data_IF_370810088864
#
_entry.id   IF_370810088864
#
_cell.length_a   1.000
_cell.length_b   1.000
_cell.length_c   1.000
_cell.angle_alpha   90.00
_cell.angle_beta   90.00
_cell.angle_gamma   90.00
#
_symmetry.space_group_name_H-M   'P 1'
#
loop_
_entity.id
_entity.type
_entity.pdbx_description
1 polymer ?
#
# COMPACT_ATOMS: atom_id res chain seq x y z
N UNK A 1 -17.74 5.36 -6.17
CA UNK A 1 -16.98 5.01 -7.26
C UNK A 1 -17.97 4.50 -8.02
N UNK A 2 -17.76 4.91 -9.59
CA UNK A 2 -18.35 4.46 -10.65
C UNK A 2 -17.54 4.24 -11.85
N UNK A 3 -16.78 3.39 -12.15
CA UNK A 3 -16.30 3.33 -13.22
C UNK A 3 -16.81 2.31 -14.46
N UNK A 4 -16.65 2.59 -15.36
CA UNK A 4 -17.10 1.64 -16.45
C UNK A 4 -15.67 1.63 -17.58
N UNK A 5 -14.89 0.60 -17.77
CA UNK A 5 -14.02 0.05 -18.57
C UNK A 5 -14.34 -0.75 -19.47
N UNK A 6 -14.39 -0.92 -20.97
CA UNK A 6 -14.64 -2.09 -21.55
C UNK A 6 -16.29 -2.81 -21.32
N UNK A 7 -15.94 -4.05 -21.33
CA UNK A 7 -17.22 -4.46 -20.75
C UNK A 7 -17.29 -4.65 -19.20
N UNK A 8 -16.80 -3.79 -18.58
CA UNK A 8 -16.82 -3.72 -16.81
C UNK A 8 -17.45 -2.99 -16.29
N UNK A 9 -18.07 -2.82 -15.45
CA UNK A 9 -19.17 -1.95 -14.96
C UNK A 9 -18.88 -2.10 -13.37
N UNK A 10 -18.21 -0.52 -12.66
CA UNK A 10 -17.73 -1.07 -11.09
C UNK A 10 -18.79 0.13 -10.48
N UNK A 11 -19.59 0.06 -9.54
CA UNK A 11 -20.27 0.90 -8.89
C UNK A 11 -20.10 0.74 -7.56
N UNK A 12 -19.49 1.12 -6.84
CA UNK A 12 -19.23 0.94 -5.24
C UNK A 12 -18.90 2.12 -4.27
N UNK A 13 -20.10 1.92 -2.99
CA UNK A 13 -19.85 2.74 -1.92
C UNK A 13 -18.92 2.58 -1.15
N UNK A 14 -18.34 3.33 -0.07
CA UNK A 14 -17.09 3.27 0.46
C UNK A 14 -17.98 3.94 1.68
N UNK A 15 -17.62 3.58 2.84
CA UNK A 15 -17.79 4.11 4.16
C UNK A 15 -16.92 3.77 4.95
N UNK A 16 -16.12 5.29 5.57
CA UNK A 16 -14.76 5.01 6.38
C UNK A 16 -15.44 4.85 7.85
N UNK A 17 -15.07 3.26 8.47
CA UNK A 17 -14.91 2.60 9.46
C UNK A 17 -14.16 3.98 11.22
N UNK A 18 -13.01 4.75 10.50
CA UNK A 18 -12.70 5.62 11.49
C UNK A 18 -12.50 7.12 11.16
N UNK A 19 -12.29 8.28 11.59
CA UNK A 19 -11.48 9.40 11.06
C UNK A 19 -10.68 8.81 10.37
N UNK A 20 -10.59 10.37 9.33
CA UNK A 20 -9.39 10.39 8.67
C UNK A 20 -8.17 10.55 9.77
N UNK A 21 -6.78 10.12 8.78
CA UNK A 21 -5.90 9.89 9.51
C UNK A 21 -4.75 10.82 8.32
N UNK A 22 -4.04 12.00 9.27
CA UNK A 22 -3.52 12.60 8.73
C UNK A 22 -1.61 12.20 8.77
N UNK A 23 -1.49 11.28 7.40
CA UNK A 23 -0.03 10.73 7.24
C UNK A 23 1.10 11.62 7.83
N UNK A 24 2.33 11.07 8.11
CA UNK A 24 3.55 11.38 8.72
C UNK A 24 3.03 12.32 9.89
N UNK A 25 2.30 12.18 10.54
CA UNK A 25 1.68 13.00 11.90
C UNK A 25 1.06 13.59 11.88
N UNK A 26 1.47 15.04 10.91
CA UNK A 26 0.94 16.29 11.11
C UNK A 26 0.36 16.12 9.40
N UNK A 27 0.37 15.86 8.53
CA UNK A 27 -1.03 15.56 6.97
C UNK A 27 0.23 16.25 6.17
N UNK A 28 1.97 16.33 6.56
CA UNK A 28 2.46 16.99 5.50
C UNK A 28 4.09 16.22 5.57
N UNK A 29 3.74 15.16 5.05
CA UNK A 29 5.02 13.90 4.41
C UNK A 29 6.07 14.22 3.18
N UNK A 30 7.06 14.77 3.88
CA UNK A 30 8.42 15.04 2.49
C UNK A 30 7.76 16.20 1.55
N UNK A 31 6.97 17.12 2.05
CA UNK A 31 6.97 18.44 1.76
C UNK A 31 5.02 18.69 0.54
N UNK A 32 4.91 17.22 0.92
CA UNK A 32 3.49 17.17 0.34
C UNK A 32 2.36 17.30 1.51
N UNK A 33 0.81 17.42 1.25
CA UNK A 33 -0.23 17.11 2.00
C UNK A 33 -1.06 15.64 1.49
N UNK A 34 -0.67 15.04 2.59
CA UNK A 34 -1.48 13.82 2.98
C UNK A 34 -2.42 13.32 4.07
N UNK A 35 -3.70 13.12 3.43
CA UNK A 35 -4.15 11.76 4.37
C UNK A 35 -5.04 10.74 3.88
N UNK A 36 -5.32 10.21 4.52
CA UNK A 36 -6.23 8.44 4.16
C UNK A 36 -7.41 8.63 5.39
N UNK A 37 -8.50 7.29 4.45
CA UNK A 37 -9.94 7.20 5.37
C UNK A 37 -8.96 5.34 4.88
N UNK A 38 -8.20 4.79 6.02
CA UNK A 38 -7.33 3.72 5.98
C UNK A 38 -8.23 2.34 6.13
N UNK A 39 -9.56 2.84 6.26
CA UNK A 39 -10.49 1.24 6.47
C UNK A 39 -12.16 1.87 6.11
N UNK A 40 -12.60 1.44 5.29
CA UNK A 40 -14.08 1.73 4.60
C UNK A 40 -14.66 0.49 4.47
N UNK A 41 -16.04 0.30 5.17
CA UNK A 41 -16.80 -0.81 4.66
C UNK A 41 -16.95 -0.75 3.06
N UNK A 42 -17.16 -1.41 2.09
CA UNK A 42 -17.16 -1.87 0.55
C UNK A 42 -18.54 -2.01 0.70
N UNK A 43 -19.50 -1.91 -0.41
CA UNK A 43 -20.42 -2.40 -0.96
C UNK A 43 -20.95 -2.12 -2.43
N UNK A 44 -21.45 -2.82 -3.09
CA UNK A 44 -21.82 -2.69 -4.62
C UNK A 44 -22.03 -3.67 -5.42
N UNK A 45 -21.51 -2.81 -6.70
CA UNK A 45 -22.05 -4.01 -7.69
C UNK A 45 -20.90 -4.48 -9.08
N UNK A 46 -20.46 -5.32 -8.98
CA UNK A 46 -19.85 -5.76 -10.22
C UNK A 46 -20.09 -5.95 -11.41
N UNK A 47 -20.32 -5.38 -12.82
CA UNK A 47 -20.73 -6.37 -13.76
C UNK A 47 -20.03 -6.15 -14.67
N UNK A 48 -20.36 -7.38 -15.31
CA UNK A 48 -19.40 -7.80 -16.69
C UNK A 48 -19.93 -8.72 -17.44
N UNK A 49 -19.97 -9.33 -18.70
CA UNK A 49 -20.14 -9.76 -19.56
C UNK A 49 -21.08 -11.31 -19.33
N UNK A 50 -20.33 -12.01 -17.68
CA UNK A 50 -20.88 -12.61 -17.36
C UNK A 50 -22.40 -12.72 -16.45
N UNK A 51 -22.19 -11.12 -16.22
CA UNK A 51 -23.20 -11.03 -15.15
C UNK A 51 -23.08 -9.82 -13.95
N UNK A 52 -24.20 -9.45 -13.51
CA UNK A 52 -23.94 -8.47 -12.31
C UNK A 52 -23.85 -9.53 -10.84
N UNK A 53 -22.74 -9.09 -10.37
CA UNK A 53 -22.56 -9.80 -8.94
C UNK A 53 -22.66 -8.42 -7.70
N UNK A 54 -23.49 -8.92 -6.85
CA UNK A 54 -23.51 -7.49 -5.77
C UNK A 54 -22.09 -8.18 -5.00
N UNK A 55 -21.61 -7.31 -4.27
CA UNK A 55 -19.62 -7.73 -3.35
C UNK A 55 -19.74 -6.48 -2.11
N UNK A 56 -19.49 -7.31 -1.43
CA UNK A 56 -19.01 -6.48 -0.07
C UNK A 56 -17.71 -6.54 0.45
N UNK A 57 -17.25 -5.90 1.05
CA UNK A 57 -15.49 -5.84 1.74
C UNK A 57 -14.56 -4.97 2.24
N UNK A 58 -13.50 -4.34 2.10
CA UNK A 58 -12.64 -3.21 3.03
C UNK A 58 -12.11 -2.67 1.80
N UNK A 59 -11.62 -1.12 1.88
CA UNK A 59 -11.26 -0.34 1.13
C UNK A 59 -10.29 0.43 1.48
N UNK A 60 -9.38 1.23 0.98
CA UNK A 60 -8.29 1.98 1.17
C UNK A 60 -8.65 3.36 0.19
N UNK A 61 -8.53 4.65 0.58
CA UNK A 61 -8.14 5.38 0.39
C UNK A 61 -7.75 6.70 0.58
N UNK A 62 -6.93 6.72 -0.43
CA UNK A 62 -6.21 7.82 -0.41
C UNK A 62 -5.83 9.48 -0.49
N UNK A 63 -5.32 11.04 -0.44
CA UNK A 63 -5.75 11.97 -0.91
C UNK A 63 -4.26 12.82 -0.91
N UNK A 64 -3.62 12.52 -1.57
CA UNK A 64 -2.27 13.26 -1.60
C UNK A 64 -2.11 14.40 -2.78
N UNK A 65 -1.72 15.52 -2.52
CA UNK A 65 -1.30 16.61 -3.44
C UNK A 65 -0.16 17.88 -2.94
N UNK A 66 0.35 18.54 -3.71
CA UNK A 66 1.77 19.55 -3.98
C UNK A 66 1.72 19.34 -4.76
N UNK A 67 3.54 19.93 -4.31
CA UNK A 67 4.17 20.33 -5.52
C UNK A 67 5.04 18.87 -5.82
N UNK A 68 5.14 17.76 -6.10
CA UNK A 68 6.20 16.81 -6.09
C UNK A 68 5.97 16.37 -7.32
N UNK A 69 7.32 16.32 -7.96
CA UNK A 69 7.64 16.09 -9.66
C UNK A 69 8.79 15.07 -9.25
N UNK A 70 9.14 14.15 -8.61
CA UNK A 70 9.59 12.93 -8.06
C UNK A 70 9.51 12.15 -9.21
N UNK A 71 8.20 12.00 -9.79
CA UNK A 71 8.25 11.08 -11.43
C UNK A 71 8.50 11.66 -12.60
N UNK A 72 8.59 13.17 -12.62
CA UNK A 72 9.40 13.64 -13.78
C UNK A 72 11.01 13.85 -13.55
N UNK A 73 11.47 13.36 -12.21
CA UNK A 73 13.02 13.85 -11.84
C UNK A 73 13.83 11.81 -11.69
N UNK A 74 13.13 11.18 -11.98
CA UNK A 74 13.32 9.69 -11.71
C UNK A 74 13.15 9.04 -10.68
N UNK A 75 12.15 9.27 -9.55
CA UNK A 75 12.18 8.61 -8.56
C UNK A 75 10.74 7.73 -8.55
N UNK A 76 11.11 6.59 -7.59
CA UNK A 76 10.02 5.61 -7.62
C UNK A 76 9.98 5.48 -6.21
N UNK A 77 8.85 4.47 -5.74
CA UNK A 77 8.97 3.99 -4.50
C UNK A 77 8.28 3.09 -4.62
N UNK A 78 8.16 2.43 -3.01
CA UNK A 78 7.37 0.79 -2.72
C UNK A 78 6.48 1.84 -1.68
N UNK A 79 5.19 1.27 -1.78
CA UNK A 79 3.67 2.10 -0.86
C UNK A 79 3.32 0.27 -0.23
N UNK A 80 2.97 0.44 0.92
CA UNK A 80 1.84 -0.87 1.24
C UNK A 80 0.83 -0.37 2.35
N UNK A 81 -0.40 -0.31 1.88
CA UNK A 81 -1.72 -0.06 2.70
C UNK A 81 -1.95 -1.12 3.43
N UNK A 82 -1.62 -1.56 4.67
CA UNK A 82 -2.07 -2.84 5.08
C UNK A 82 -2.98 -2.39 6.22
N UNK A 83 -4.32 -3.64 5.95
CA UNK A 83 -5.30 -3.99 7.20
C UNK A 83 -5.29 -5.10 8.07
N UNK A 84 -4.88 -4.60 9.04
CA UNK A 84 -4.89 -5.90 10.40
C UNK A 84 -5.89 -6.11 10.62
N UNK A 85 -6.02 -7.62 10.61
CA UNK A 85 -7.12 -7.84 11.10
C UNK A 85 -7.77 -7.70 12.76
N UNK A 86 -6.70 -7.26 13.72
CA UNK A 86 -6.97 -6.58 14.80
C UNK A 86 -7.78 -5.22 14.82
N UNK A 87 -7.67 -4.86 13.77
CA UNK A 87 -8.48 -3.97 13.16
C UNK A 87 -7.36 -2.55 13.39
N UNK A 88 -6.07 -3.04 13.24
CA UNK A 88 -5.57 -1.49 12.94
C UNK A 88 -5.33 -1.41 11.28
N UNK A 89 -4.09 -0.19 11.50
CA UNK A 89 -3.69 0.07 9.71
C UNK A 89 -2.19 0.03 9.61
N UNK A 90 -1.65 -0.06 9.05
CA UNK A 90 -0.14 0.12 8.61
C UNK A 90 0.34 0.90 7.03
N UNK A 91 -0.02 2.20 7.07
CA UNK A 91 0.75 2.91 5.76
C UNK A 91 2.37 3.10 6.05
N UNK A 92 2.84 2.23 5.16
CA UNK A 92 4.63 1.81 4.93
C UNK A 92 4.89 2.29 3.32
N UNK A 93 5.66 3.35 3.99
CA UNK A 93 6.35 3.58 2.37
C UNK A 93 7.54 3.90 2.87
N UNK A 94 8.52 3.72 1.40
CA UNK A 94 10.16 4.06 0.83
C UNK A 94 9.76 5.22 -0.63
N UNK A 95 10.85 5.99 -0.65
CA UNK A 95 11.12 6.44 -2.06
C UNK A 95 12.44 5.64 -3.01
N UNK A 96 12.50 5.32 -4.00
CA UNK A 96 13.63 4.58 -4.97
C UNK A 96 14.13 5.40 -5.78
N UNK A 97 15.42 5.16 -6.04
CA UNK A 97 16.29 5.73 -7.07
C UNK A 97 16.19 5.01 -8.49
N UNK A 98 15.07 5.71 -9.42
CA UNK A 98 15.39 4.53 -11.03
C UNK A 98 16.77 4.47 -11.51
N UNK A 99 17.94 5.12 -10.94
CA UNK A 99 19.34 5.29 -11.41
C UNK A 99 19.94 3.89 -10.51
N UNK A 100 19.35 3.83 -8.98
CA UNK A 100 20.10 2.33 -8.58
C UNK A 100 18.96 1.95 -7.47
N UNK A 101 19.05 0.72 -7.36
CA UNK A 101 18.65 0.03 -5.83
C UNK A 101 18.15 0.70 -5.00
N UNK A 102 18.73 1.57 -4.81
CA UNK A 102 18.78 2.30 -3.02
C UNK A 102 17.73 3.31 -3.02
N UNK A 103 17.03 2.83 -1.91
CA UNK A 103 15.92 3.51 -1.17
C UNK A 103 16.10 4.57 -0.08
N UNK A 104 15.64 5.65 -0.03
CA UNK A 104 15.67 6.90 1.28
C UNK A 104 14.25 7.13 1.40
N UNK A 105 14.02 7.79 2.21
CA UNK A 105 13.13 8.84 3.30
C UNK A 105 11.68 7.48 4.08
N UNK A 106 12.29 6.60 4.28
CA UNK A 106 11.10 5.56 4.83
C UNK A 106 10.61 6.29 6.08
N UNK A 107 8.95 5.93 5.63
CA UNK A 107 8.34 5.77 6.61
C UNK A 107 6.91 5.06 6.91
N UNK A 108 6.67 4.83 8.44
CA UNK A 108 5.72 3.98 9.25
C UNK A 108 4.48 4.90 9.79
N UNK A 109 3.22 5.06 9.23
CA UNK A 109 2.29 5.20 10.12
C UNK A 109 1.28 3.92 10.59
N UNK A 110 1.40 4.02 11.91
CA UNK A 110 0.49 2.68 12.33
C UNK A 110 -0.95 3.59 12.82
N UNK A 111 -2.28 3.06 12.18
CA UNK A 111 -3.59 3.87 13.00
C UNK A 111 -3.99 2.82 13.71
N UNK A 112 -3.74 3.23 15.46
CA UNK A 112 -4.80 2.49 16.45
C UNK A 112 -6.48 2.09 15.52
N UNK A 113 -6.85 1.65 16.56
CA UNK A 113 -8.62 1.03 16.47
C UNK A 113 -9.28 2.23 16.55
N UNK A 114 -8.89 3.24 17.25
CA UNK A 114 -9.65 4.45 17.53
C UNK A 114 -9.34 5.02 16.35
N UNK A 115 -8.21 5.37 15.14
CA UNK A 115 -8.10 6.18 14.74
C UNK A 115 -7.14 7.20 14.61
N UNK A 116 -6.30 6.76 15.70
CA UNK A 116 -5.00 7.46 16.44
C UNK A 116 -3.88 7.56 15.57
N UNK A 117 -3.03 7.95 14.81
CA UNK A 117 -1.79 7.48 14.46
C UNK A 117 -1.08 8.10 15.17
N UNK A 118 0.10 6.70 15.17
CA UNK A 118 1.72 6.86 15.78
C UNK A 118 2.49 6.74 14.21
N UNK A 119 3.25 7.87 14.19
CA UNK A 119 4.52 8.39 13.11
C UNK A 119 5.81 8.05 13.30
N UNK A 120 6.44 7.08 12.44
CA UNK A 120 7.89 6.74 12.57
C UNK A 120 8.56 7.19 11.48
N UNK A 121 9.91 7.07 11.18
CA UNK A 121 10.97 7.19 9.99
C UNK A 121 11.68 6.04 10.49
N UNK A 122 11.64 5.22 11.28
CA UNK A 122 12.38 3.97 11.86
C UNK A 122 11.78 3.15 11.29
N UNK A 123 12.04 2.18 10.10
CA UNK A 123 11.55 1.32 9.18
C UNK A 123 12.23 0.98 8.34
N UNK A 124 12.61 -0.51 8.30
CA UNK A 124 13.49 -1.21 6.86
C UNK A 124 12.38 -2.27 6.31
N UNK A 125 13.04 -2.27 4.88
CA UNK A 125 12.51 -3.11 4.31
C UNK A 125 13.43 -3.55 3.32
N UNK A 126 12.74 -4.94 3.33
CA UNK A 126 13.89 -6.14 2.76
C UNK A 126 13.44 -6.84 1.72
N UNK A 127 13.82 -6.84 0.89
CA UNK A 127 13.33 -7.60 -0.99
C UNK A 127 13.31 -8.90 -0.13
N UNK A 128 12.77 -10.24 -0.81
CA UNK A 128 12.59 -11.43 -0.58
C UNK A 128 12.86 -11.78 -1.37
N UNK A 129 11.64 -11.61 -2.50
CA UNK A 129 11.41 -12.97 -3.72
C UNK A 129 10.73 -11.82 -5.29
N UNK A 130 11.36 -11.89 -5.73
CA UNK A 130 11.18 -11.23 -7.40
C UNK A 130 9.78 -12.09 -8.37
N UNK A 131 9.05 -11.48 -8.73
CA UNK A 131 8.47 -11.89 -10.35
C UNK A 131 8.68 -10.94 -11.43
N UNK A 132 9.20 -11.31 -12.16
CA UNK A 132 9.82 -10.51 -13.65
C UNK A 132 8.41 -10.68 -14.55
N UNK A 133 7.91 -8.91 -15.32
CA UNK A 133 7.28 -9.14 -16.14
C UNK A 133 7.32 -9.42 -17.47
N UNK A 134 6.30 -10.72 -18.02
CA UNK A 134 6.63 -11.11 -19.15
C UNK A 134 6.34 -10.18 -20.03
N UNK A 135 5.88 -8.85 -20.00
CA UNK A 135 5.37 -8.28 -20.75
C UNK A 135 6.19 -6.84 -21.12
N UNK A 136 7.13 -6.38 -19.73
CA UNK A 136 8.24 -5.39 -19.51
C UNK A 136 9.13 -5.47 -19.46
N UNK A 137 9.65 -6.84 -18.89
CA UNK A 137 10.82 -7.63 -18.40
C UNK A 137 11.08 -6.78 -17.17
N UNK A 138 10.28 -5.81 -16.45
CA UNK A 138 10.78 -5.37 -15.04
C UNK A 138 10.34 -6.72 -14.26
N UNK A 139 11.72 -6.44 -13.21
CA UNK A 139 11.35 -7.16 -12.12
C UNK A 139 11.33 -6.74 -10.44
N UNK A 140 9.85 -6.75 -10.37
CA UNK A 140 9.68 -6.47 -9.15
C UNK A 140 8.78 -7.28 -7.55
N UNK A 141 9.87 -6.89 -6.42
CA UNK A 141 10.01 -7.33 -5.58
C UNK A 141 8.51 -7.74 -4.93
N UNK A 142 7.64 -8.80 -5.46
CA UNK A 142 6.72 -9.09 -4.97
C UNK A 142 6.66 -10.20 -3.22
N UNK A 143 7.42 -9.68 -2.37
CA UNK A 143 7.87 -10.50 -1.56
C UNK A 143 8.73 -9.62 -0.28
N UNK A 144 8.25 -9.03 1.08
CA UNK A 144 8.79 -8.44 1.56
C UNK A 144 9.21 -8.56 2.82
N UNK A 145 10.30 -8.30 4.09
CA UNK A 145 9.94 -8.49 5.51
C UNK A 145 10.39 -6.92 5.97
N UNK A 146 9.61 -6.40 6.53
CA UNK A 146 9.26 -5.13 7.04
C UNK A 146 9.23 -4.84 8.59
N UNK A 147 10.40 -3.98 8.96
CA UNK A 147 10.85 -4.10 10.40
C UNK A 147 10.43 -2.71 10.74
N UNK A 148 9.86 -2.80 11.94
CA UNK A 148 9.46 -1.14 12.29
C UNK A 148 9.64 -1.22 14.02
N UNK A 149 10.88 -0.82 14.20
CA UNK A 149 11.59 -1.04 15.68
C UNK A 149 10.71 -0.48 16.82
N UNK A 150 10.08 0.68 16.67
CA UNK A 150 9.79 1.84 17.61
C UNK A 150 8.04 1.23 17.74
N UNK A 151 7.34 0.64 16.47
CA UNK A 151 6.39 -0.14 17.09
C UNK A 151 6.57 -1.73 17.70
N UNK A 152 7.89 -1.87 17.41
CA UNK A 152 8.67 -3.40 18.15
C UNK A 152 7.35 -4.40 16.73
N UNK A 153 7.09 -4.00 15.65
CA UNK A 153 6.85 -4.72 14.68
C UNK A 153 8.04 -5.56 13.40
N UNK A 154 7.61 -6.62 13.25
CA UNK A 154 8.02 -7.17 12.25
C UNK A 154 6.98 -8.05 11.28
N UNK A 155 7.32 -7.89 9.80
CA UNK A 155 6.03 -8.09 8.92
C UNK A 155 6.40 -8.98 7.83
N UNK A 156 5.73 -9.96 7.27
CA UNK A 156 6.12 -10.85 5.86
C UNK A 156 5.05 -10.30 5.07
N UNK A 157 4.87 -9.26 4.17
CA UNK A 157 4.70 -9.17 3.70
C UNK A 157 4.12 -9.83 1.90
N UNK A 158 3.16 -10.07 1.06
CA UNK A 158 3.39 -11.30 -0.03
C UNK A 158 2.35 -10.32 -1.07
N UNK A 159 2.71 -10.73 -2.31
CA UNK A 159 1.43 -10.94 -2.79
C UNK A 159 1.01 -11.41 -2.99
N UNK A 160 -0.43 -11.33 -3.38
CA UNK A 160 -1.88 -12.81 -3.13
C UNK A 160 -1.19 -13.58 -4.67
N UNK A 161 -0.83 -12.70 -5.46
CA UNK A 161 -0.44 -13.17 -6.89
C UNK A 161 0.64 -12.44 -7.69
N UNK A 162 1.55 -13.18 -8.31
CA UNK A 162 2.55 -12.70 -9.19
C UNK A 162 2.07 -11.24 -10.24
N UNK A 163 1.18 -11.45 -11.16
CA UNK A 163 0.77 -11.00 -12.24
C UNK A 163 -0.43 -9.55 -11.80
N UNK A 164 0.20 -8.96 -11.11
CA UNK A 164 -0.57 -7.49 -10.71
C UNK A 164 0.19 -6.38 -11.69
N UNK A 165 0.50 -6.66 -12.61
CA UNK A 165 1.53 -5.38 -13.50
C UNK A 165 0.53 -4.23 -14.01
N UNK A 166 0.19 -3.00 -14.34
CA UNK A 166 -0.42 -2.07 -14.88
C UNK A 166 0.23 -1.19 -15.44
N UNK A 167 0.01 -1.44 -16.88
CA UNK A 167 0.53 -0.55 -17.43
C UNK A 167 0.09 0.99 -17.57
N UNK A 168 0.48 1.76 -17.25
CA UNK A 168 0.27 2.94 -17.20
C UNK A 168 0.84 4.47 -18.29
N UNK A 169 0.04 5.08 -18.45
CA UNK A 169 0.76 6.58 -19.85
C UNK A 169 1.54 7.35 -18.74
N UNK A 170 2.66 7.61 -19.78
CA UNK A 170 4.07 8.49 -19.07
C UNK A 170 5.28 7.57 -19.11
N UNK A 171 6.28 8.40 -18.70
CA UNK A 171 7.66 7.92 -18.45
C UNK A 171 7.66 6.75 -17.87
N UNK A 172 7.00 6.47 -17.24
CA UNK A 172 7.25 5.19 -16.17
C UNK A 172 6.75 3.82 -17.15
N UNK A 173 5.80 4.31 -17.97
CA UNK A 173 4.96 2.79 -18.82
C UNK A 173 3.85 1.73 -17.92
N UNK A 174 4.41 1.40 -16.96
CA UNK A 174 3.91 0.45 -16.10
C UNK A 174 4.53 0.24 -14.58
N UNK A 175 3.55 -0.14 -13.61
CA UNK A 175 3.75 -0.24 -12.56
C UNK A 175 3.30 -1.30 -12.21
N UNK A 176 3.47 -2.11 -10.63
CA UNK A 176 3.16 -3.32 -10.22
C UNK A 176 2.27 -2.62 -9.20
N UNK A 177 1.10 -3.00 -9.20
CA UNK A 177 -0.31 -2.40 -8.37
C UNK A 177 -0.89 -3.38 -7.69
N UNK A 178 -0.83 -4.11 -6.89
CA UNK A 178 -1.74 -5.34 -6.41
C UNK A 178 -2.01 -5.47 -4.71
N UNK A 179 -2.97 -6.62 -4.76
CA UNK A 179 -3.25 -7.16 -3.33
C UNK A 179 -2.01 -7.86 -2.89
N UNK A 180 -2.69 -7.37 -1.35
CA UNK A 180 -1.27 -8.64 -0.40
C UNK A 180 -1.86 -8.92 0.14
N UNK A 181 -1.02 -9.99 1.02
CA UNK A 181 -1.47 -10.72 2.13
C UNK A 181 -0.06 -10.34 3.33
N UNK A 182 -0.62 -10.16 4.44
CA UNK A 182 0.85 -10.24 5.67
C UNK A 182 0.49 -10.94 6.92
N UNK A 183 1.48 -11.80 7.01
CA UNK A 183 1.50 -11.99 8.57
C UNK A 183 3.01 -11.09 9.58
N UNK A 184 2.78 -11.60 10.89
CA UNK A 184 4.10 -11.28 11.42
C UNK A 184 3.64 -10.90 12.65
N UNK A 185 4.52 -10.41 13.49
CA UNK A 185 4.90 -10.07 15.05
C UNK A 185 4.53 -8.64 15.76
N UNK A 186 4.42 -8.71 16.80
CA UNK A 186 4.73 -7.62 17.35
C UNK A 186 4.99 -7.96 18.59
N UNK A 187 6.57 -7.36 19.22
CA UNK A 187 6.98 -7.54 20.73
C UNK A 187 6.11 -6.46 22.00
N UNK A 188 5.09 -7.29 22.47
CA UNK A 188 4.46 -6.45 23.59
C UNK A 188 5.73 -6.17 25.07
N UNK A 189 5.22 -4.99 25.73
CA UNK A 189 6.02 -4.46 27.16
C UNK A 189 6.37 -5.57 27.54
N UNK A 190 5.38 -6.61 27.85
CA UNK A 190 5.17 -7.72 28.67
C UNK A 190 6.33 -9.10 28.54
N UNK A 191 7.09 -8.59 27.09
CA UNK A 191 7.79 -9.72 26.52
C UNK A 191 6.96 -10.88 25.62
N UNK A 192 5.53 -10.54 25.84
CA UNK A 192 4.77 -11.25 25.17
C UNK A 192 4.34 -11.00 23.46
N UNK A 193 4.44 -12.25 22.59
CA UNK A 193 4.53 -12.08 20.86
C UNK A 193 2.92 -11.72 20.61
N UNK A 194 2.22 -10.87 19.93
CA UNK A 194 1.26 -10.78 19.25
C UNK A 194 1.32 -10.96 17.71
N UNK A 195 0.71 -11.98 17.34
CA UNK A 195 0.58 -12.13 16.29
C UNK A 195 -0.24 -11.11 15.01
N UNK A 196 0.03 -10.69 14.24
CA UNK A 196 -0.05 -9.85 13.06
C UNK A 196 -0.55 -10.52 11.69
N UNK A 197 -1.80 -10.74 11.38
CA UNK A 197 -2.50 -11.32 10.26
C UNK A 197 -3.14 -10.24 9.65
N UNK A 198 -3.37 -10.44 8.46
CA UNK A 198 -4.01 -9.04 7.04
C UNK A 198 -3.88 -9.00 6.20
N UNK A 199 -4.57 -8.11 5.08
CA UNK A 199 -4.87 -8.14 3.96
C UNK A 199 -3.61 -6.10 3.38
N UNK A 200 -3.71 -6.64 2.33
CA UNK A 200 -3.78 -4.62 2.11
C UNK A 200 -3.39 -4.59 0.57
N UNK A 201 -2.92 -3.74 0.20
CA UNK A 201 -2.39 -3.48 -1.42
C UNK A 201 -0.77 -2.93 -1.36
N UNK A 202 -0.01 -3.51 -2.29
CA UNK A 202 1.27 -2.94 -2.36
C UNK A 202 1.41 -2.21 -3.64
N UNK A 203 1.95 -1.00 -4.05
CA UNK A 203 2.63 -0.42 -5.44
C UNK A 203 4.07 -0.16 -5.54
N UNK A 204 4.70 -0.89 -6.54
CA UNK A 204 5.69 -0.77 -6.68
C UNK A 204 5.89 0.10 -7.80
N UNK A 205 7.06 1.10 -8.16
CA UNK A 205 6.68 2.20 -8.97
C UNK A 205 8.78 2.26 -9.34
N UNK A 206 8.67 2.42 -10.51
CA UNK A 206 10.53 2.65 -11.12
C UNK A 206 11.09 2.08 -10.75
N UNK A 207 10.78 0.20 -11.72
CA UNK A 207 10.94 -1.12 -11.83
C UNK A 207 11.64 -0.89 -13.36
N UNK A 208 11.23 -0.89 -14.01
CA UNK A 208 11.47 0.02 -15.62
C UNK A 208 12.58 0.62 -15.70
N UNK A 209 13.83 0.12 -16.46
CA UNK A 209 15.00 0.39 -16.84
C UNK A 209 14.90 1.61 -18.49
#
# INVERSE_FOLDING_TARGET
MHLIEKDVEINLDFSPLKPISLIGGNGKPDNLYYYSFTRNTVQGQIKTANGTENVIGQGWFDHQWGRDYGLMTGIGWNWFGLQLNDGRELLLNEQRSNKSTKTFSPMANLIDKKGILLFTRDVAFKELRYWQSPDTNANYPIEWEILIPEFSINLHVKALFPNQEMPIIGPLQAIWEGACILNGEETLPNNKIRSLDGNGFMELVGYLL
#
